data_IF_668691173448
#
_entry.id   IF_668691173448
#
_cell.length_a   1.000
_cell.length_b   1.000
_cell.length_c   1.000
_cell.angle_alpha   90.00
_cell.angle_beta   90.00
_cell.angle_gamma   90.00
#
_symmetry.space_group_name_H-M   'P 1'
#
loop_
_entity.id
_entity.type
_entity.pdbx_description
1 polymer ?
#
# COMPACT_ATOMS: atom_id res chain seq x y z
N UNK A 1 -41.67 19.51 14.08
CA UNK A 1 -40.50 18.57 13.04
C UNK A 1 -39.24 19.46 12.97
N UNK A 2 -38.52 19.23 13.55
CA UNK A 2 -37.15 20.15 13.63
C UNK A 2 -36.56 20.61 12.57
N UNK A 3 -36.61 20.56 11.25
CA UNK A 3 -35.78 20.22 10.00
C UNK A 3 -36.46 21.90 9.47
N UNK A 4 -37.78 22.52 9.60
CA UNK A 4 -38.58 23.50 9.10
C UNK A 4 -37.48 25.12 10.18
N UNK A 5 -37.52 24.29 11.11
CA UNK A 5 -36.84 25.99 11.99
C UNK A 5 -35.75 25.69 11.79
N UNK A 6 -34.36 25.20 11.46
CA UNK A 6 -33.11 24.65 11.36
C UNK A 6 -32.42 25.25 9.53
N UNK A 7 -33.47 25.49 9.00
CA UNK A 7 -33.11 25.80 7.71
C UNK A 7 -32.02 24.80 6.70
N UNK A 8 -32.03 23.72 6.90
CA UNK A 8 -31.28 22.52 6.67
C UNK A 8 -31.33 22.22 5.46
N UNK A 9 -30.68 21.21 4.51
CA UNK A 9 -30.76 21.12 3.39
C UNK A 9 -31.59 19.78 3.08
N UNK A 10 -30.67 19.13 3.42
CA UNK A 10 -30.49 17.45 3.82
C UNK A 10 -30.01 16.85 5.18
N UNK A 11 -31.02 15.93 5.76
CA UNK A 11 -30.74 15.59 7.01
C UNK A 11 -30.54 13.98 6.90
N UNK A 12 -29.63 13.38 7.54
CA UNK A 12 -29.43 11.95 7.26
C UNK A 12 -29.50 11.93 9.30
N UNK A 13 -30.04 10.17 9.35
CA UNK A 13 -30.36 9.27 10.69
C UNK A 13 -29.58 8.39 10.19
N UNK A 14 -28.71 7.47 11.07
CA UNK A 14 -28.20 6.10 10.99
C UNK A 14 -28.03 5.36 12.72
N UNK A 15 -28.32 4.63 12.55
CA UNK A 15 -28.06 3.40 13.71
C UNK A 15 -26.73 3.08 13.90
N UNK A 16 -26.04 3.29 15.03
CA UNK A 16 -24.45 2.92 14.93
C UNK A 16 -24.03 1.33 15.40
N UNK A 17 -25.60 0.74 16.29
CA UNK A 17 -25.11 -0.15 16.91
C UNK A 17 -25.40 -1.30 16.27
N UNK A 18 -24.43 -2.40 15.95
CA UNK A 18 -24.38 -3.81 15.22
C UNK A 18 -25.45 -4.04 16.14
N UNK A 19 -25.81 -4.36 17.47
CA UNK A 19 -27.20 -5.08 17.91
C UNK A 19 -28.63 -4.64 17.75
N UNK A 20 -28.55 -3.84 17.39
CA UNK A 20 -29.53 -3.23 16.63
C UNK A 20 -29.70 -3.19 15.09
N UNK A 21 -30.84 -3.33 14.04
CA UNK A 21 -31.16 -3.35 12.85
C UNK A 21 -30.40 -1.91 12.29
N UNK A 22 -30.05 -2.17 10.94
CA UNK A 22 -29.57 -1.15 10.27
C UNK A 22 -30.69 -0.23 9.71
N UNK A 23 -30.32 0.76 10.36
CA UNK A 23 -31.58 1.61 9.80
C UNK A 23 -30.52 3.38 9.32
N UNK A 24 -30.66 3.36 8.09
CA UNK A 24 -30.22 4.67 7.31
C UNK A 24 -31.45 5.52 6.81
N UNK A 25 -31.88 6.94 7.09
CA UNK A 25 -32.67 7.58 6.19
C UNK A 25 -32.20 8.76 5.94
N UNK A 26 -32.85 9.21 5.21
CA UNK A 26 -32.29 10.45 4.55
C UNK A 26 -33.71 11.50 4.04
N UNK A 27 -33.66 12.79 4.91
CA UNK A 27 -34.39 14.00 4.30
C UNK A 27 -34.23 15.14 3.47
N UNK A 28 -34.83 15.21 2.13
CA UNK A 28 -34.25 16.59 1.91
C UNK A 28 -35.39 17.59 1.46
N UNK A 29 -35.04 18.61 1.84
CA UNK A 29 -36.10 20.14 1.13
C UNK A 29 -36.03 20.09 -0.65
N UNK A 30 -36.94 19.97 -0.80
CA UNK A 30 -37.32 20.75 -2.32
C UNK A 30 -37.33 21.97 -2.61
N UNK A 31 -37.55 22.06 -3.95
CA UNK A 31 -37.66 23.65 -3.75
C UNK A 31 -39.09 24.33 -3.62
N UNK A 32 -40.18 23.65 -3.37
CA UNK A 32 -41.27 23.90 -2.91
C UNK A 32 -40.90 24.64 -1.37
N UNK A 33 -40.06 23.73 -0.78
CA UNK A 33 -39.86 24.12 0.91
C UNK A 33 -40.40 22.86 1.58
N UNK A 34 -41.42 21.65 0.54
CA UNK A 34 -41.24 20.67 1.39
C UNK A 34 -40.05 19.74 1.87
N UNK A 35 -40.33 18.68 2.55
CA UNK A 35 -39.26 17.96 3.38
C UNK A 35 -39.77 15.89 2.67
N UNK A 36 -39.31 15.71 1.82
CA UNK A 36 -39.02 14.54 1.21
C UNK A 36 -38.12 13.24 1.74
N UNK A 37 -38.78 12.42 2.40
CA UNK A 37 -37.96 10.92 2.24
C UNK A 37 -36.92 11.24 1.16
N UNK A 38 -35.61 10.43 1.49
CA UNK A 38 -34.53 10.02 -0.13
C UNK A 38 -35.21 8.31 0.04
N UNK A 39 -34.68 7.72 -1.10
CA UNK A 39 -34.83 6.55 -1.48
C UNK A 39 -33.21 6.15 -1.64
N UNK A 40 -33.53 5.23 -0.52
CA UNK A 40 -31.85 4.16 -0.63
C UNK A 40 -31.63 3.33 -2.02
N UNK A 41 -30.38 3.58 -2.56
CA UNK A 41 -30.10 2.82 -3.83
C UNK A 41 -29.67 1.31 -3.39
N UNK A 42 -29.74 0.13 -4.64
CA UNK A 42 -29.40 -1.35 -4.13
C UNK A 42 -28.46 -1.39 -3.38
N UNK A 43 -27.44 -1.23 -2.78
CA UNK A 43 -26.85 -1.31 -1.90
C UNK A 43 -27.37 -0.37 -0.39
N UNK A 44 -28.15 -0.25 -0.34
CA UNK A 44 -28.67 1.34 0.99
C UNK A 44 -28.05 1.65 1.16
N UNK A 45 -27.57 2.38 0.02
CA UNK A 45 -26.96 4.16 0.46
C UNK A 45 -27.39 5.37 0.15
N UNK A 46 -27.37 6.06 0.64
CA UNK A 46 -27.87 7.53 0.04
C UNK A 46 -27.53 8.54 -0.44
N UNK A 47 -27.65 9.55 -2.08
CA UNK A 47 -26.94 10.03 -2.18
C UNK A 47 -27.12 11.85 -1.92
N UNK A 48 -26.41 12.55 -1.10
CA UNK A 48 -26.76 13.64 -1.27
C UNK A 48 -25.89 14.33 -2.42
N UNK A 49 -26.88 15.22 -2.54
CA UNK A 49 -26.82 16.25 -3.95
C UNK A 49 -26.24 17.45 -3.44
N UNK A 50 -26.40 17.87 -2.51
CA UNK A 50 -25.73 18.91 -1.52
C UNK A 50 -24.46 18.73 -1.42
N UNK A 51 -23.78 17.24 -1.02
CA UNK A 51 -22.21 17.65 -1.04
C UNK A 51 -21.76 16.70 -2.18
N UNK A 52 -22.51 16.83 -3.00
CA UNK A 52 -22.30 15.62 -3.83
C UNK A 52 -21.07 14.30 -4.00
N UNK A 53 -21.72 13.74 -2.78
CA UNK A 53 -21.42 12.68 -2.04
C UNK A 53 -22.45 11.24 -1.88
N UNK A 54 -21.68 10.01 -2.27
CA UNK A 54 -22.84 8.93 -1.33
C UNK A 54 -22.36 8.78 -0.79
N UNK A 55 -23.57 8.46 1.06
CA UNK A 55 -23.16 7.66 2.19
C UNK A 55 -23.59 6.43 2.25
N UNK A 56 -22.91 5.36 2.55
CA UNK A 56 -22.80 4.16 3.54
C UNK A 56 -22.58 3.62 4.37
N UNK A 57 -23.47 2.86 5.17
CA UNK A 57 -22.63 2.02 6.53
C UNK A 57 -21.76 1.06 6.28
N UNK A 58 -20.59 1.16 6.70
CA UNK A 58 -19.55 -0.59 6.89
C UNK A 58 -19.80 -0.99 8.60
N UNK A 59 -19.98 -2.16 8.75
CA UNK A 59 -19.58 -2.78 9.65
C UNK A 59 -18.52 -3.08 10.45
N UNK A 60 -18.09 -2.10 11.70
CA UNK A 60 -16.54 -2.42 12.12
C UNK A 60 -16.69 -3.23 13.22
N UNK A 61 -16.20 -4.73 13.20
CA UNK A 61 -16.57 -5.76 14.59
C UNK A 61 -15.82 -5.42 15.30
N UNK A 62 -14.38 -5.01 15.12
CA UNK A 62 -13.49 -4.37 15.87
C UNK A 62 -14.37 -3.74 17.27
N UNK A 63 -14.78 -2.46 16.92
CA UNK A 63 -15.94 -1.89 18.09
C UNK A 63 -16.95 -2.00 18.17
N UNK A 64 -17.99 -2.80 17.25
CA UNK A 64 -18.85 -3.42 17.52
C UNK A 64 -19.92 -2.24 17.22
N UNK A 65 -19.65 -1.42 16.05
CA UNK A 65 -20.24 -0.48 15.49
C UNK A 65 -20.39 -0.14 13.99
N UNK A 66 -21.48 0.32 13.45
CA UNK A 66 -21.48 0.55 11.98
C UNK A 66 -21.07 1.94 11.88
N UNK A 67 -20.13 2.21 11.07
CA UNK A 67 -19.17 3.60 10.51
C UNK A 67 -19.90 3.79 9.35
N UNK A 68 -20.63 5.27 9.30
CA UNK A 68 -20.73 5.62 8.26
C UNK A 68 -19.66 6.35 7.73
N UNK A 69 -19.53 6.03 6.04
CA UNK A 69 -18.76 6.45 4.85
C UNK A 69 -19.14 7.49 3.84
N UNK A 70 -18.16 8.46 3.27
CA UNK A 70 -18.36 8.90 2.53
C UNK A 70 -17.41 8.33 1.72
N UNK A 71 -18.78 8.56 -0.30
CA UNK A 71 -18.02 8.21 -1.27
C UNK A 71 -18.26 9.32 -2.19
N UNK A 72 -17.23 9.15 -3.50
CA UNK A 72 -17.67 10.23 -4.23
C UNK A 72 -18.32 9.91 -5.49
N UNK A 73 -18.89 10.25 -6.08
CA UNK A 73 -20.45 10.37 -7.14
C UNK A 73 -19.64 8.80 -7.74
N UNK A 74 -18.46 8.34 -8.16
CA UNK A 74 -17.83 7.44 -8.57
C UNK A 74 -17.86 6.07 -7.77
N UNK A 75 -18.43 6.18 -6.60
CA UNK A 75 -18.53 4.91 -5.61
C UNK A 75 -17.23 4.59 -5.12
N UNK A 76 -16.11 5.42 -5.20
CA UNK A 76 -14.66 5.78 -4.78
C UNK A 76 -14.73 5.76 -2.86
N UNK A 77 -13.96 5.45 -2.05
CA UNK A 77 -14.67 5.95 -0.79
C UNK A 77 -13.28 6.75 -0.39
N UNK A 78 -13.86 8.05 0.32
CA UNK A 78 -13.19 9.03 0.98
C UNK A 78 -12.29 8.31 1.70
N UNK A 79 -10.99 8.24 2.02
CA UNK A 79 -10.40 7.85 2.61
C UNK A 79 -9.94 9.17 4.39
N UNK A 80 -9.84 8.74 5.29
CA UNK A 80 -10.07 9.15 6.49
C UNK A 80 -8.72 9.87 6.58
N UNK A 81 -8.44 11.20 7.55
CA UNK A 81 -6.70 11.49 7.81
C UNK A 81 -5.55 10.04 8.28
N UNK A 82 -6.84 9.20 9.16
CA UNK A 82 -6.07 8.15 9.79
C UNK A 82 -5.51 7.00 9.16
N UNK A 83 -6.62 6.95 8.18
CA UNK A 83 -6.24 5.94 6.72
C UNK A 83 -5.29 6.46 6.21
N UNK A 84 -4.86 7.57 5.54
CA UNK A 84 -3.77 8.25 4.87
C UNK A 84 -2.59 8.45 5.71
N UNK A 85 -2.83 8.59 7.15
CA UNK A 85 -1.04 8.46 7.96
C UNK A 85 -1.21 6.99 7.99
N UNK A 86 -1.62 6.00 8.34
CA UNK A 86 -1.29 4.86 8.22
C UNK A 86 -0.96 3.88 6.80
N UNK A 87 -1.85 4.20 5.52
CA UNK A 87 -0.97 4.00 4.37
C UNK A 87 0.32 4.55 3.89
N UNK A 88 0.66 5.73 4.44
CA UNK A 88 1.93 6.38 4.05
C UNK A 88 3.05 6.15 5.04
N UNK A 89 2.48 5.68 6.67
CA UNK A 89 3.62 4.64 7.10
C UNK A 89 3.83 3.27 6.85
N UNK A 90 2.73 2.97 6.46
CA UNK A 90 3.20 1.47 5.30
C UNK A 90 3.75 1.65 4.01
N UNK A 91 3.81 2.97 3.50
CA UNK A 91 4.41 3.10 2.31
C UNK A 91 5.76 2.84 2.75
N UNK A 92 6.18 4.14 3.93
CA UNK A 92 7.75 4.37 4.10
C UNK A 92 8.11 3.33 4.41
N UNK A 93 7.61 2.05 5.59
CA UNK A 93 8.17 0.82 5.48
C UNK A 93 8.65 0.01 4.58
N UNK A 94 7.58 0.02 3.47
CA UNK A 94 7.88 -1.05 2.09
C UNK A 94 9.18 -0.60 1.60
N UNK A 95 9.13 0.60 1.49
CA UNK A 95 10.37 1.78 0.43
C UNK A 95 11.42 1.20 1.68
N UNK A 96 11.71 1.43 3.00
CA UNK A 96 12.87 1.20 3.96
C UNK A 96 12.77 -0.56 3.43
N UNK A 97 12.28 -1.49 3.94
CA UNK A 97 12.76 -2.40 3.36
C UNK A 97 13.49 -2.80 2.04
N UNK A 98 12.31 -2.46 1.24
CA UNK A 98 13.01 -2.51 -0.50
C UNK A 98 14.64 -1.65 -0.28
N UNK A 99 15.10 -0.75 0.27
CA UNK A 99 16.14 -0.09 0.47
C UNK A 99 17.52 -1.21 0.90
N UNK A 100 16.55 -1.56 2.01
CA UNK A 100 17.24 -2.52 2.41
C UNK A 100 17.86 -3.74 1.50
N UNK A 101 16.73 -4.59 1.56
CA UNK A 101 17.32 -5.39 0.27
C UNK A 101 17.96 -5.51 -0.82
N UNK A 102 17.64 -4.11 -1.61
CA UNK A 102 18.77 -3.68 -2.54
C UNK A 102 20.18 -3.50 -2.10
N UNK A 103 20.78 -2.77 -0.63
CA UNK A 103 21.73 -3.02 -0.30
C UNK A 103 22.39 -4.28 0.25
N UNK A 104 21.16 -5.13 0.68
CA UNK A 104 22.46 -6.15 1.10
C UNK A 104 22.24 -7.22 -0.24
N UNK A 105 21.52 -7.08 -1.63
CA UNK A 105 22.23 -8.06 -2.88
C UNK A 105 23.41 -7.29 -3.45
N UNK A 106 23.34 -5.90 -3.85
CA UNK A 106 24.50 -4.87 -4.07
C UNK A 106 25.84 -5.65 -3.39
N UNK A 107 25.53 -5.50 -1.93
CA UNK A 107 26.84 -5.95 -1.24
C UNK A 107 27.50 -7.62 -1.42
N UNK A 108 26.52 -8.55 -1.63
CA UNK A 108 26.49 -9.81 -2.18
C UNK A 108 27.14 -9.59 -3.56
N UNK A 109 26.96 -9.07 -4.13
CA UNK A 109 27.53 -9.00 -5.74
C UNK A 109 29.17 -8.47 -5.95
N UNK A 110 28.87 -7.25 -4.85
CA UNK A 110 30.61 -6.34 -4.72
C UNK A 110 31.16 -8.15 -3.99
N UNK A 111 31.18 -8.82 -2.80
CA UNK A 111 31.59 -9.48 -2.32
C UNK A 111 32.18 -10.50 -3.57
N UNK A 112 30.73 -10.98 -4.06
CA UNK A 112 31.57 -12.03 -5.12
C UNK A 112 32.38 -11.64 -6.01
N UNK A 113 32.05 -10.22 -6.88
CA UNK A 113 32.82 -10.11 -7.92
C UNK A 113 34.28 -9.71 -7.01
N UNK A 114 34.38 -9.40 -5.92
CA UNK A 114 35.74 -9.25 -5.26
C UNK A 114 36.62 -10.83 -5.27
N UNK A 115 35.88 -11.75 -4.78
CA UNK A 115 36.54 -13.16 -4.77
C UNK A 115 36.48 -14.01 -6.01
N UNK A 116 35.67 -13.29 -6.97
CA UNK A 116 35.95 -13.51 -8.64
C UNK A 116 37.06 -13.34 -9.28
N UNK A 117 37.65 -11.79 -8.62
CA UNK A 117 38.83 -11.31 -9.31
C UNK A 117 40.08 -11.95 -8.63
N UNK A 118 40.11 -11.58 -7.12
CA UNK A 118 41.03 -12.60 -6.37
C UNK A 118 41.27 -14.22 -7.15
N UNK A 119 40.81 -14.55 -7.22
CA UNK A 119 41.19 -16.24 -7.88
C UNK A 119 41.28 -16.48 -8.92
N UNK A 120 40.90 -15.21 -9.75
CA UNK A 120 41.48 -14.97 -11.33
C UNK A 120 42.68 -14.53 -11.47
N UNK A 121 43.06 -13.79 -10.21
CA UNK A 121 44.73 -13.19 -10.39
C UNK A 121 45.27 -14.62 -9.68
N UNK A 122 44.97 -15.11 -8.38
CA UNK A 122 45.43 -16.15 -8.18
C UNK A 122 46.15 -17.22 -8.94
N UNK A 123 45.06 -17.81 -9.61
CA UNK A 123 44.86 -18.45 -11.12
C UNK A 123 46.47 -18.34 -12.29
N UNK A 124 46.25 -16.87 -12.34
CA UNK A 124 47.09 -16.36 -13.37
C UNK A 124 48.57 -16.80 -12.88
N UNK A 125 48.93 -15.94 -11.50
CA UNK A 125 49.91 -16.14 -11.02
C UNK A 125 50.62 -17.80 -10.86
N UNK A 126 49.84 -18.83 -10.51
CA UNK A 126 50.18 -20.19 -10.54
C UNK A 126 50.40 -20.92 -11.83
N UNK A 127 49.81 -20.07 -12.82
CA UNK A 127 49.78 -20.33 -15.05
C UNK A 127 51.03 -20.05 -15.07
N UNK A 128 51.50 -18.96 -14.57
CA UNK A 128 53.36 -18.21 -14.70
C UNK A 128 54.19 -19.26 -14.30
N UNK A 129 54.26 -19.49 -12.86
CA UNK A 129 54.64 -20.13 -11.92
C UNK A 129 55.24 -21.89 -12.32
N UNK A 130 53.90 -22.26 -12.83
CA UNK A 130 54.27 -23.59 -13.72
C UNK A 130 55.21 -23.85 -15.12
N UNK A 131 54.26 -22.56 -15.55
CA UNK A 131 55.37 -22.58 -16.89
C UNK A 131 56.85 -22.10 -17.11
N UNK A 132 57.42 -21.45 -15.61
CA UNK A 132 58.62 -21.13 -15.78
C UNK A 132 59.01 -22.98 -15.15
N UNK A 133 58.74 -23.40 -13.82
CA UNK A 133 58.87 -24.31 -13.59
C UNK A 133 58.92 -25.43 -14.85
N UNK A 134 58.45 -25.72 -15.79
CA UNK A 134 58.27 -26.62 -16.43
C UNK A 134 59.69 -25.78 -17.79
N UNK A 135 59.54 -25.01 -18.10
CA UNK A 135 60.88 -24.35 -18.81
C UNK A 135 62.34 -24.79 -18.11
N UNK A 136 62.16 -24.85 -16.60
CA UNK A 136 63.56 -25.31 -15.65
C UNK A 136 64.02 -26.66 -16.31
N UNK A 137 62.96 -27.53 -16.20
CA UNK A 137 62.90 -28.76 -15.97
C UNK A 137 63.28 -29.07 -17.49
N UNK A 138 62.49 -28.25 -18.64
CA UNK A 138 62.98 -28.91 -19.76
C UNK A 138 64.63 -28.70 -20.16
N UNK A 139 64.77 -27.12 -19.55
CA UNK A 139 66.48 -27.01 -19.78
C UNK A 139 67.25 -27.89 -18.84
N UNK A 140 66.70 -28.29 -17.65
CA UNK A 140 67.97 -29.14 -16.90
C UNK A 140 67.70 -30.83 -17.70
N UNK A 141 66.96 -31.32 -18.38
CA UNK A 141 66.69 -32.47 -18.85
C UNK A 141 68.05 -32.11 -20.38
N UNK A 142 68.49 -30.81 -20.92
CA UNK A 142 69.01 -31.03 -22.20
C UNK A 142 70.53 -31.22 -21.51
N UNK A 143 70.86 -30.19 -20.47
CA UNK A 143 72.01 -30.74 -20.10
C UNK A 143 72.86 -32.08 -19.14
N UNK A 144 72.24 -32.87 -19.75
CA UNK A 144 72.23 -34.05 -18.96
C UNK A 144 72.55 -35.34 -20.76
N UNK A 145 73.05 -34.49 -21.44
CA UNK A 145 73.52 -35.40 -22.71
C UNK A 145 74.78 -35.40 -23.46
#
# INVERSE_FOLDING_TARGET
>A
MYLNDIGVQEYFIHQPELKKSAEFYGWRRSSSGDIVEMDPDAEGGLFSEVLNLWFRWTDDHKTDVRLLRPYLPDGTPITTSTEAEHLHLQEKHLREEAEAMAAEEAERREEAEAMAAEETERRRTLEIELEQLRAQLANGQNDTL
#
